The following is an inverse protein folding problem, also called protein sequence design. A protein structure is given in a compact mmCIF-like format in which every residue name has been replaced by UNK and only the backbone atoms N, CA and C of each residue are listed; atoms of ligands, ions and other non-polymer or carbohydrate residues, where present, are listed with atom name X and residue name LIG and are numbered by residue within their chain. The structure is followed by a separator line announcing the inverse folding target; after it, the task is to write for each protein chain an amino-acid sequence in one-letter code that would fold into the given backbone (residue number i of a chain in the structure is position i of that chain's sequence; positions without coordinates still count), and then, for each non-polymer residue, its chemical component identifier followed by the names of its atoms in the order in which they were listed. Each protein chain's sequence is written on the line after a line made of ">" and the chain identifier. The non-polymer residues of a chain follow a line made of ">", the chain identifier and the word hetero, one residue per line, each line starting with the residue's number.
data_IF_725872139204
#
_entry.id   IF_725872139204
#
_cell.length_a   1.000
_cell.length_b   1.000
_cell.length_c   1.000
_cell.angle_alpha   90.00
_cell.angle_beta   90.00
_cell.angle_gamma   90.00
#
_symmetry.space_group_name_H-M   'P 1'
#
loop_
_entity.id
_entity.type
_entity.pdbx_description
1 polymer ?
#
# COMPACT_ATOMS: atom_id res chain seq x y z
N UNK A 1 43.45 15.28 67.07
CA UNK A 1 42.77 14.75 66.61
C UNK A 1 41.77 15.45 65.56
N UNK A 2 42.16 15.85 64.07
CA UNK A 2 41.25 16.94 63.05
C UNK A 2 40.50 15.89 62.48
N UNK A 3 38.74 16.28 62.24
CA UNK A 3 37.95 15.57 61.41
C UNK A 3 38.42 16.00 59.84
N UNK A 4 38.43 15.05 58.95
CA UNK A 4 38.55 14.82 57.73
C UNK A 4 37.51 15.24 56.82
N UNK A 5 37.69 16.33 55.95
CA UNK A 5 36.79 16.78 54.88
C UNK A 5 36.37 15.81 54.19
N UNK A 6 35.09 15.40 54.00
CA UNK A 6 34.66 14.54 53.02
C UNK A 6 34.47 15.49 51.54
N UNK A 7 35.14 15.49 50.84
CA UNK A 7 35.13 16.25 49.36
C UNK A 7 33.61 16.14 48.38
N UNK A 8 33.22 16.88 47.89
CA UNK A 8 31.98 16.68 47.49
C UNK A 8 32.01 16.45 46.02
N UNK A 9 32.84 15.40 45.27
CA UNK A 9 33.69 15.01 44.22
C UNK A 9 32.58 13.97 43.43
N UNK A 10 31.98 13.04 44.12
CA UNK A 10 31.05 12.08 43.71
C UNK A 10 30.25 12.08 43.12
N UNK A 11 28.81 12.95 43.48
CA UNK A 11 27.91 13.19 42.70
C UNK A 11 27.52 13.80 41.53
N UNK A 12 28.74 14.27 41.15
CA UNK A 12 28.54 15.13 39.68
C UNK A 12 28.84 14.10 38.37
N UNK A 13 29.85 13.38 38.42
CA UNK A 13 30.88 12.29 37.40
C UNK A 13 29.28 11.64 37.26
N UNK A 14 28.74 10.80 37.73
CA UNK A 14 27.45 9.73 36.99
C UNK A 14 27.00 10.36 36.54
N UNK A 15 26.30 11.34 36.45
CA UNK A 15 25.22 12.13 35.61
C UNK A 15 25.68 12.16 34.49
N UNK A 16 27.06 12.42 33.43
CA UNK A 16 27.56 12.58 32.41
C UNK A 16 28.18 11.23 31.57
N UNK A 17 27.90 9.92 32.29
CA UNK A 17 28.01 8.68 31.64
C UNK A 17 26.40 8.42 31.02
N UNK A 18 25.68 8.48 31.31
CA UNK A 18 24.59 7.61 31.04
C UNK A 18 24.11 8.23 29.36
N UNK A 19 24.47 9.91 29.60
CA UNK A 19 23.97 10.58 28.29
C UNK A 19 25.03 9.95 26.76
N UNK A 20 26.36 9.13 27.32
CA UNK A 20 26.79 8.63 25.90
C UNK A 20 26.44 7.18 25.72
N UNK A 21 25.05 7.11 25.14
CA UNK A 21 24.56 5.75 24.13
C UNK A 21 24.74 6.33 22.89
N UNK A 22 25.68 5.55 22.14
CA UNK A 22 26.25 6.24 21.01
C UNK A 22 25.55 6.61 19.43
N UNK A 23 25.70 8.06 19.79
CA UNK A 23 25.40 8.54 18.59
C UNK A 23 25.49 7.98 17.04
N UNK A 24 26.31 7.24 16.92
CA UNK A 24 26.90 6.30 16.10
C UNK A 24 25.60 5.60 15.48
N UNK A 25 24.93 4.73 16.38
CA UNK A 25 23.41 3.73 15.81
C UNK A 25 22.48 4.79 15.58
N UNK A 26 22.14 5.86 15.61
CA UNK A 26 21.50 6.93 14.62
C UNK A 26 21.78 7.17 13.63
N UNK A 27 22.91 7.43 12.81
CA UNK A 27 23.64 7.80 11.74
C UNK A 27 23.24 7.17 11.13
N UNK A 28 23.73 5.67 11.15
CA UNK A 28 23.55 4.19 10.50
C UNK A 28 21.99 4.25 10.50
N UNK A 29 21.37 3.93 11.12
CA UNK A 29 19.86 4.38 10.80
C UNK A 29 19.48 5.12 9.88
N UNK A 30 19.90 6.32 9.95
CA UNK A 30 19.24 7.25 9.02
C UNK A 30 19.76 7.14 7.74
N UNK A 31 21.11 6.41 7.45
CA UNK A 31 21.44 6.24 6.14
C UNK A 31 20.82 4.93 5.56
N UNK A 32 20.89 4.11 6.40
CA UNK A 32 19.52 2.88 5.85
C UNK A 32 18.17 3.35 5.12
N UNK A 33 17.43 4.12 6.42
CA UNK A 33 16.45 5.02 6.16
C UNK A 33 16.72 5.87 5.19
N UNK A 34 17.25 6.48 4.82
CA UNK A 34 17.47 7.48 3.52
C UNK A 34 17.57 6.41 1.93
N UNK A 35 18.64 5.70 2.56
CA UNK A 35 18.93 4.36 1.02
C UNK A 35 17.68 3.52 0.91
N UNK A 36 17.11 3.01 1.59
CA UNK A 36 15.57 2.30 1.57
C UNK A 36 14.42 3.41 0.59
N UNK A 37 14.40 4.66 1.24
CA UNK A 37 13.63 5.68 0.82
C UNK A 37 13.69 5.92 -0.68
N UNK A 38 15.06 6.36 -1.65
CA UNK A 38 16.18 6.55 -2.62
C UNK A 38 15.48 5.26 -3.47
N UNK A 39 15.15 3.60 -2.84
CA UNK A 39 15.22 2.59 -3.55
C UNK A 39 13.63 2.87 -3.60
N UNK A 40 12.93 2.96 -2.96
CA UNK A 40 11.43 2.82 -3.57
C UNK A 40 10.86 3.91 -4.19
N UNK A 41 11.63 5.09 -4.11
CA UNK A 41 10.95 6.32 -4.86
C UNK A 41 11.68 5.65 -6.47
N UNK A 42 12.91 5.11 -6.50
CA UNK A 42 13.33 4.65 -7.99
C UNK A 42 11.82 3.62 -8.30
N UNK A 43 11.89 2.39 -7.46
CA UNK A 43 11.38 1.23 -7.96
C UNK A 43 9.70 2.14 -8.29
N UNK A 44 9.19 3.22 -7.63
CA UNK A 44 8.09 3.77 -8.22
C UNK A 44 7.87 4.79 -9.25
N UNK A 45 9.43 5.33 -9.54
CA UNK A 45 9.15 5.72 -10.62
C UNK A 45 9.59 4.92 -12.11
N UNK A 46 10.09 3.68 -11.74
CA UNK A 46 10.11 2.44 -12.72
C UNK A 46 8.70 2.33 -13.03
N UNK A 47 8.04 1.96 -11.95
CA UNK A 47 6.44 1.46 -12.24
C UNK A 47 5.44 2.14 -13.03
N UNK A 48 5.86 3.84 -12.84
CA UNK A 48 5.29 5.17 -13.22
C UNK A 48 5.72 5.12 -14.90
N UNK A 49 6.93 5.12 -15.13
CA UNK A 49 7.48 4.86 -16.91
C UNK A 49 6.50 3.59 -17.16
N UNK A 50 6.90 2.39 -16.80
CA UNK A 50 6.27 1.25 -17.45
C UNK A 50 4.42 1.52 -17.94
N UNK A 51 3.82 2.20 -16.29
CA UNK A 51 2.29 2.31 -16.67
C UNK A 51 2.60 3.50 -18.16
N UNK A 52 3.26 4.35 -17.74
CA UNK A 52 2.86 5.37 -18.92
C UNK A 52 3.50 4.98 -20.68
N UNK A 53 4.52 3.97 -20.16
CA UNK A 53 4.56 3.59 -21.90
C UNK A 53 3.15 2.40 -22.56
N UNK A 54 2.79 1.99 -21.44
CA UNK A 54 1.43 1.23 -21.62
C UNK A 54 0.01 1.84 -22.47
N UNK A 55 0.11 2.88 -21.85
CA UNK A 55 -0.62 3.90 -21.76
C UNK A 55 -0.77 4.51 -23.53
N UNK A 56 0.33 4.71 -23.47
CA UNK A 56 0.88 5.50 -24.99
C UNK A 56 1.03 4.16 -26.03
N UNK A 57 1.34 2.89 -25.61
CA UNK A 57 1.20 2.35 -26.83
C UNK A 57 -0.62 1.69 -27.01
N UNK A 58 -1.41 1.69 -25.81
CA UNK A 58 -2.68 0.93 -25.88
C UNK A 58 -3.31 2.80 -26.78
N UNK A 59 -3.10 3.56 -26.31
CA UNK A 59 -3.66 5.01 -27.42
C UNK A 59 -2.97 4.60 -28.73
N UNK A 60 -2.28 4.42 -29.11
CA UNK A 60 -1.43 4.62 -30.47
C UNK A 60 -2.33 3.28 -31.13
N UNK A 61 -2.68 2.62 -30.65
CA UNK A 61 -3.03 1.15 -30.87
C UNK A 61 -4.61 1.81 -31.41
N UNK A 62 -5.29 2.12 -30.44
CA UNK A 62 -6.38 2.77 -30.59
C UNK A 62 -6.79 3.80 -31.68
N UNK A 63 -5.68 4.58 -31.98
CA UNK A 63 -6.01 5.77 -32.99
C UNK A 63 -5.55 4.55 -34.56
N UNK A 64 -4.74 3.80 -34.31
CA UNK A 64 -4.27 2.86 -35.70
C UNK A 64 -5.30 2.15 -35.86
N UNK A 65 -6.30 2.07 -35.11
CA UNK A 65 -7.80 0.85 -35.31
C UNK A 65 -8.78 2.01 -35.58
N UNK A 66 -8.65 3.08 -35.06
CA UNK A 66 -10.33 3.73 -35.82
C UNK A 66 -9.64 4.19 -37.14
N UNK A 67 -8.25 5.03 -37.14
CA UNK A 67 -7.65 5.21 -38.59
C UNK A 67 -7.64 4.02 -40.25
N UNK A 68 -8.27 2.92 -39.26
CA UNK A 68 -8.12 1.90 -40.62
C UNK A 68 -9.51 1.41 -39.95
N UNK A 69 -10.24 1.33 -41.49
CA UNK A 69 -12.22 0.60 -41.91
C UNK A 69 -12.22 -0.77 -41.40
N UNK A 70 -10.98 -1.45 -41.50
CA UNK A 70 -11.40 -3.15 -40.98
C UNK A 70 -10.96 -3.62 -39.57
N UNK A 71 -11.25 -2.40 -38.56
CA UNK A 71 -10.49 -2.92 -37.39
C UNK A 71 -11.51 -3.88 -36.33
N UNK A 72 -11.03 -4.44 -36.27
CA UNK A 72 -11.71 -5.87 -35.37
C UNK A 72 -11.86 -4.82 -34.06
N UNK A 73 -13.34 -5.03 -33.38
CA UNK A 73 -13.17 -5.03 -32.19
C UNK A 73 -12.57 -5.64 -31.27
N UNK A 74 -11.90 -6.18 -31.12
CA UNK A 74 -10.67 -6.79 -30.27
C UNK A 74 -9.48 -6.32 -30.14
N UNK A 75 -9.17 -5.71 -30.92
CA UNK A 75 -8.19 -4.30 -31.14
C UNK A 75 -8.61 -3.08 -30.08
N UNK A 76 -10.08 -2.55 -29.72
CA UNK A 76 -10.40 -1.82 -29.02
C UNK A 76 -10.65 -2.87 -27.74
N UNK A 77 -10.65 -3.75 -27.23
CA UNK A 77 -10.76 -4.71 -26.21
C UNK A 77 -9.81 -4.93 -25.27
N UNK A 78 -8.82 -5.52 -26.17
CA UNK A 78 -7.24 -5.20 -26.00
C UNK A 78 -6.66 -3.68 -25.45
N UNK A 79 -7.20 -2.77 -26.18
CA UNK A 79 -6.64 -1.66 -25.60
C UNK A 79 -7.04 -1.35 -24.06
N UNK A 80 -7.94 -1.29 -24.20
CA UNK A 80 -9.10 -1.47 -22.78
C UNK A 80 -8.53 -2.24 -21.06
N UNK A 81 -8.37 -3.80 -21.99
CA UNK A 81 -7.63 -4.24 -21.20
C UNK A 81 -5.97 -3.60 -20.84
N UNK A 82 -5.21 -3.48 -21.74
CA UNK A 82 -3.65 -2.54 -21.43
C UNK A 82 -3.92 -1.86 -20.75
N UNK A 83 -5.01 -0.59 -21.01
CA UNK A 83 -5.45 0.73 -19.78
C UNK A 83 -5.40 0.46 -18.55
N UNK A 84 -6.48 -0.56 -18.30
CA UNK A 84 -6.55 -1.25 -16.72
C UNK A 84 -5.59 -1.56 -16.10
N UNK A 85 -4.44 -2.20 -16.56
CA UNK A 85 -3.52 -2.87 -16.28
C UNK A 85 -2.73 -1.29 -16.00
N UNK A 86 -2.34 -0.63 -16.80
CA UNK A 86 -1.31 0.56 -16.69
C UNK A 86 -1.78 1.71 -15.76
N UNK A 87 -3.23 1.73 -15.96
CA UNK A 87 -3.97 2.50 -14.65
C UNK A 87 -3.74 1.48 -12.76
N UNK A 88 -3.85 0.44 -12.77
CA UNK A 88 -3.78 -0.50 -11.90
C UNK A 88 -1.91 -0.21 -11.40
N UNK A 89 -1.43 -0.30 -12.33
CA UNK A 89 0.17 -0.24 -12.06
C UNK A 89 0.62 1.33 -11.48
N UNK A 90 -0.16 2.33 -11.87
CA UNK A 90 0.56 3.71 -11.81
C UNK A 90 -0.34 3.99 -10.16
N UNK A 91 -1.38 3.49 -9.86
CA UNK A 91 -1.91 3.36 -8.68
C UNK A 91 -1.16 2.77 -7.47
N UNK A 92 -0.39 1.52 -8.42
CA UNK A 92 0.74 0.86 -7.12
C UNK A 92 1.79 2.12 -6.88
N UNK A 93 2.16 2.62 -8.16
CA UNK A 93 3.42 3.43 -8.24
C UNK A 93 3.46 4.77 -7.00
N UNK A 94 2.03 5.04 -7.57
CA UNK A 94 1.64 6.25 -6.27
C UNK A 94 1.59 5.72 -4.84
N UNK A 95 0.90 4.96 -4.67
CA UNK A 95 0.51 4.35 -3.04
C UNK A 95 2.09 4.22 -2.72
N UNK A 96 3.05 3.26 -3.23
CA UNK A 96 4.35 3.50 -2.96
C UNK A 96 5.21 4.19 -2.74
N UNK A 97 5.21 5.12 -3.66
CA UNK A 97 5.92 6.68 -3.28
C UNK A 97 4.97 7.40 -2.19
N UNK A 98 3.64 7.43 -1.98
CA UNK A 98 3.21 8.43 -0.94
C UNK A 98 3.74 7.83 0.09
N UNK A 99 3.50 6.13 0.17
CA UNK A 99 3.62 5.86 1.84
C UNK A 99 5.22 5.47 1.74
N UNK A 100 5.70 5.34 1.26
CA UNK A 100 7.49 4.55 1.71
C UNK A 100 8.50 5.91 1.46
N UNK A 101 7.82 6.89 0.62
CA UNK A 101 8.60 7.85 0.03
C UNK A 101 8.44 9.53 1.22
N UNK A 102 7.33 9.46 0.81
CA UNK A 102 6.74 11.24 1.13
C UNK A 102 6.04 11.12 2.79
N UNK A 103 5.39 9.72 2.73
CA UNK A 103 4.83 10.07 4.43
C UNK A 103 6.19 9.16 5.29
N UNK A 104 6.87 10.44 6.38
CA UNK A 104 7.66 9.77 7.39
C UNK A 104 6.89 9.12 8.10
N UNK A 105 7.72 8.08 8.99
CA UNK A 105 7.52 6.88 9.62
C UNK A 105 6.75 7.17 11.52
N UNK A 106 6.26 8.38 11.57
CA UNK A 106 5.74 8.86 12.29
C UNK A 106 4.12 7.99 12.66
N UNK A 107 4.28 6.76 13.90
CA UNK A 107 3.23 6.39 14.52
C UNK A 107 1.82 5.75 13.39
N UNK A 108 2.07 4.94 12.82
CA UNK A 108 0.73 4.11 12.24
C UNK A 108 -0.49 3.92 13.18
N UNK A 109 -1.41 5.04 12.75
CA UNK A 109 -2.59 4.88 13.56
C UNK A 109 -3.06 3.68 13.34
N UNK A 110 -3.68 2.57 14.09
CA UNK A 110 -4.19 1.26 13.34
C UNK A 110 -5.19 1.46 12.31
N UNK A 111 -5.81 2.54 12.50
CA UNK A 111 -6.73 3.23 11.32
C UNK A 111 -6.44 3.46 10.11
N UNK A 112 -5.24 4.38 10.33
CA UNK A 112 -4.22 4.57 8.71
C UNK A 112 -3.93 3.38 8.34
N UNK A 113 -3.50 2.15 8.92
CA UNK A 113 -2.88 1.23 8.28
C UNK A 113 -4.00 0.28 7.48
N UNK A 114 -4.89 0.48 7.79
CA UNK A 114 -6.47 -0.15 7.39
C UNK A 114 -7.16 0.42 6.08
N UNK A 115 -6.76 2.06 6.35
CA UNK A 115 -7.49 2.32 5.37
C UNK A 115 -6.23 2.18 3.82
N UNK A 116 -5.37 2.22 4.30
CA UNK A 116 -4.11 1.94 3.50
C UNK A 116 -4.39 0.16 2.48
N UNK A 117 -4.74 -1.05 3.66
CA UNK A 117 -4.93 -1.94 3.12
C UNK A 117 -6.62 -1.86 2.02
N UNK A 118 -7.24 -1.43 3.08
CA UNK A 118 -8.74 -1.17 1.94
C UNK A 118 -8.48 -0.69 0.85
N UNK A 119 -8.12 0.29 0.33
CA UNK A 119 -7.97 1.01 -0.50
C UNK A 119 -6.80 -0.02 -1.77
N UNK A 120 -6.11 -0.93 -1.18
CA UNK A 120 -5.09 -1.44 -1.99
C UNK A 120 -6.12 -2.82 -2.16
N UNK A 121 -7.07 -3.23 -1.94
CA UNK A 121 -7.90 -4.40 -1.83
C UNK A 121 -9.15 -3.97 -2.67
N UNK A 122 -9.31 -2.53 -2.32
CA UNK A 122 -10.32 -2.20 -3.48
C UNK A 122 -9.79 -1.89 -5.09
N UNK A 123 -8.72 -1.91 -5.32
CA UNK A 123 -7.63 -1.17 -6.24
C UNK A 123 -7.84 -2.76 -7.30
N UNK A 124 -7.68 -3.55 -6.22
CA UNK A 124 -7.29 -4.84 -6.89
C UNK A 124 -8.93 -5.86 -7.16
N UNK A 125 -9.78 -5.43 -6.81
CA UNK A 125 -11.39 -5.90 -6.91
C UNK A 125 -11.42 -5.68 -7.93
N UNK A 126 -11.50 -3.98 -7.97
CA UNK A 126 -11.68 -3.05 -9.40
C UNK A 126 -10.87 -3.69 -10.79
N UNK A 127 -9.89 -3.56 -10.79
CA UNK A 127 -8.72 -4.31 -11.62
C UNK A 127 -9.31 -6.07 -12.26
N UNK A 128 -9.44 -7.11 -11.09
CA UNK A 128 -9.89 -7.95 -11.51
C UNK A 128 -11.60 -7.95 -12.19
N UNK A 129 -12.19 -7.50 -11.62
CA UNK A 129 -13.84 -6.93 -12.03
C UNK A 129 -13.48 -7.03 -13.50
N UNK A 130 -13.08 -5.65 -13.77
CA UNK A 130 -12.65 -5.15 -15.35
C UNK A 130 -11.91 -6.30 -16.10
N UNK A 131 -10.93 -6.79 -15.82
CA UNK A 131 -10.23 -7.51 -16.50
C UNK A 131 -11.28 -9.03 -16.69
N UNK A 132 -11.71 -9.34 -15.84
CA UNK A 132 -13.17 -10.31 -16.21
C UNK A 132 -14.42 -9.95 -16.91
N UNK A 133 -15.08 -8.64 -17.09
CA UNK A 133 -15.81 -8.41 -17.84
C UNK A 133 -15.12 -8.62 -19.11
N UNK A 134 -13.89 -7.38 -19.51
CA UNK A 134 -13.57 -7.61 -20.98
C UNK A 134 -13.07 -9.12 -21.25
N UNK A 135 -12.56 -9.76 -20.67
CA UNK A 135 -12.34 -11.45 -21.30
C UNK A 135 -14.32 -12.08 -21.24
N UNK A 136 -15.11 -11.72 -20.62
CA UNK A 136 -16.31 -11.95 -21.06
C UNK A 136 -16.51 -11.55 -22.45
N UNK A 137 -16.88 -10.49 -22.73
CA UNK A 137 -17.07 -9.73 -24.15
C UNK A 137 -16.16 -10.56 -25.03
N UNK A 138 -14.83 -10.67 -25.06
CA UNK A 138 -13.61 -11.38 -25.52
C UNK A 138 -13.92 -12.45 -26.49
N UNK A 139 -13.61 -13.31 -25.25
CA UNK A 139 -14.37 -15.02 -25.17
C UNK A 139 -15.61 -15.26 -25.65
N UNK A 140 -16.88 -14.55 -25.57
CA UNK A 140 -17.42 -14.86 -25.45
C UNK A 140 -18.52 -14.50 -27.35
N UNK A 141 -17.39 -13.62 -27.76
CA UNK A 141 -17.76 -14.02 -29.43
C UNK A 141 -16.71 -14.93 -30.01
N UNK A 142 -15.58 -15.27 -29.57
CA UNK A 142 -14.37 -15.56 -30.66
C UNK A 142 -14.75 -17.93 -29.74
N UNK A 143 -14.89 -17.64 -28.42
CA UNK A 143 -14.63 -18.91 -28.13
C UNK A 143 -15.58 -18.93 -26.97
N UNK A 144 -16.91 -19.43 -26.74
CA UNK A 144 -17.85 -19.32 -25.93
C UNK A 144 -18.18 -21.17 -24.64
N UNK A 145 -17.36 -21.59 -25.14
CA UNK A 145 -16.63 -22.74 -24.61
C UNK A 145 -15.19 -22.34 -23.52
N UNK A 146 -14.85 -21.76 -23.69
CA UNK A 146 -13.59 -20.61 -22.69
C UNK A 146 -14.94 -19.66 -21.71
N UNK A 147 -15.78 -19.31 -21.09
CA UNK A 147 -16.59 -18.70 -21.02
C UNK A 147 -16.40 -18.65 -19.28
N UNK A 148 -16.26 -20.10 -18.64
CA UNK A 148 -16.40 -20.25 -17.46
C UNK A 148 -15.00 -19.79 -16.83
N UNK A 149 -13.69 -19.42 -17.60
CA UNK A 149 -12.78 -18.55 -17.04
C UNK A 149 -13.08 -17.27 -16.63
N UNK A 150 -13.39 -16.31 -17.39
CA UNK A 150 -13.55 -14.79 -16.89
C UNK A 150 -14.86 -15.20 -16.14
N UNK A 151 -15.83 -15.88 -15.87
CA UNK A 151 -16.76 -16.11 -15.19
C UNK A 151 -16.02 -16.36 -13.45
N UNK A 152 -14.77 -17.19 -13.28
CA UNK A 152 -14.41 -17.62 -12.17
C UNK A 152 -13.45 -16.39 -11.58
N UNK A 153 -13.41 -15.54 -12.82
CA UNK A 153 -12.42 -14.61 -12.49
C UNK A 153 -13.27 -13.46 -11.61
N UNK A 154 -14.96 -12.90 -11.58
CA UNK A 154 -15.74 -12.30 -11.40
C UNK A 154 -16.37 -13.12 -10.07
N UNK A 155 -16.24 -14.41 -9.97
CA UNK A 155 -16.43 -14.90 -8.84
C UNK A 155 -15.48 -14.44 -7.56
N UNK A 156 -13.84 -14.76 -8.24
CA UNK A 156 -12.87 -14.16 -7.27
C UNK A 156 -12.73 -12.68 -7.08
N UNK A 157 -13.40 -11.85 -8.18
CA UNK A 157 -13.50 -10.43 -7.60
C UNK A 157 -14.67 -10.07 -6.11
N UNK A 158 -15.77 -10.46 -6.34
CA UNK A 158 -16.59 -11.11 -5.00
C UNK A 158 -15.99 -11.50 -4.34
N UNK A 159 -15.51 -12.51 -4.25
CA UNK A 159 -14.72 -13.37 -2.64
C UNK A 159 -13.44 -12.20 -1.98
N UNK A 160 -12.79 -11.49 -2.96
CA UNK A 160 -11.91 -10.53 -2.19
C UNK A 160 -13.02 -9.04 -1.44
N UNK A 161 -14.07 -8.57 -2.78
CA UNK A 161 -14.84 -7.84 -1.92
C UNK A 161 -15.17 -8.03 -0.31
N UNK A 162 -16.00 -9.43 -0.28
CA UNK A 162 -16.45 -9.87 1.14
C UNK A 162 -15.31 -10.34 1.64
N UNK A 163 -14.19 -10.36 1.48
CA UNK A 163 -12.96 -11.06 2.38
C UNK A 163 -12.47 -9.42 3.06
N UNK A 164 -12.60 -8.11 2.04
CA UNK A 164 -12.44 -6.98 2.82
C UNK A 164 -13.60 -7.01 3.48
N UNK A 165 -14.91 -6.86 3.28
CA UNK A 165 -16.17 -6.33 4.14
C UNK A 165 -15.87 -7.57 5.74
N UNK A 166 -15.31 -8.77 5.50
CA UNK A 166 -15.22 -9.63 6.63
C UNK A 166 -13.47 -8.77 7.63
N UNK A 167 -12.90 -8.37 7.04
CA UNK A 167 -11.76 -7.90 7.55
C UNK A 167 -12.17 -6.56 7.95
N UNK A 168 -12.51 -5.41 6.99
CA UNK A 168 -13.45 -4.71 8.26
C UNK A 168 -13.84 -4.64 9.46
N UNK A 169 -14.84 -5.44 9.68
CA UNK A 169 -15.99 -6.35 10.74
C UNK A 169 -15.05 -6.40 11.56
N UNK A 170 -13.89 -7.17 11.44
CA UNK A 170 -13.25 -7.99 13.00
C UNK A 170 -12.38 -6.83 13.45
N UNK A 171 -11.69 -5.49 12.50
CA UNK A 171 -10.90 -5.09 12.75
C UNK A 171 -11.32 -4.09 13.68
N UNK A 172 -12.93 -3.43 13.15
CA UNK A 172 -13.55 -2.68 13.70
C UNK A 172 -14.28 -3.57 15.17
N UNK A 173 -14.23 -4.33 15.32
CA UNK A 173 -14.41 -4.78 16.30
C UNK A 173 -13.41 -5.01 17.46
N UNK A 174 -12.47 -5.21 17.34
CA UNK A 174 -10.76 -5.05 18.07
C UNK A 174 -10.33 -3.92 18.70
N UNK A 175 -10.69 -2.78 18.00
CA UNK A 175 -10.44 -1.44 18.30
C UNK A 175 -12.09 -0.86 19.60
N UNK A 176 -13.03 -1.58 19.27
CA UNK A 176 -13.97 -1.35 20.71
C UNK A 176 -13.75 -2.18 21.49
N UNK A 177 -13.34 -3.52 21.47
CA UNK A 177 -12.85 -4.15 22.71
C UNK A 177 -11.51 -3.01 23.42
N UNK A 178 -10.56 -2.52 22.50
CA UNK A 178 -9.56 -2.20 23.29
C UNK A 178 -9.60 -1.22 24.03
N UNK A 179 -10.88 -0.23 23.26
CA UNK A 179 -11.28 1.53 24.20
C UNK A 179 -12.16 0.64 25.10
N UNK A 180 -13.06 -0.17 25.09
CA UNK A 180 -13.54 -0.39 26.64
C UNK A 180 -12.38 -1.18 27.59
N UNK A 181 -12.28 -1.75 27.22
CA UNK A 181 -10.82 -2.34 28.31
C UNK A 181 -9.98 -1.37 29.00
N UNK A 182 -9.51 -0.12 28.04
CA UNK A 182 -9.08 1.43 28.25
C UNK A 182 -9.88 2.16 29.22
N UNK A 183 -11.21 2.04 29.00
CA UNK A 183 -12.36 2.56 29.50
C UNK A 183 -12.49 2.19 31.38
N UNK A 184 -12.55 1.08 31.32
CA UNK A 184 -13.12 0.30 32.59
C UNK A 184 -11.68 0.32 33.38
N UNK A 185 -10.25 -0.13 32.84
CA UNK A 185 -9.32 0.34 33.71
C UNK A 185 -9.43 1.82 33.91
N UNK A 186 -9.57 2.58 33.43
CA UNK A 186 -9.23 4.27 33.87
C UNK A 186 -10.76 4.49 35.00
N UNK A 187 -11.86 3.84 34.57
CA UNK A 187 -13.08 3.97 35.61
C UNK A 187 -12.38 3.35 37.58
N UNK A 188 -11.71 1.93 37.04
CA UNK A 188 -11.11 1.02 38.00
C UNK A 188 -10.06 2.00 39.10
N UNK A 189 -9.24 2.84 39.00
CA UNK A 189 -8.44 3.24 39.46
C UNK A 189 -8.80 4.84 40.61
N UNK A 190 -9.09 4.46 41.81
CA UNK A 190 -9.66 5.01 42.41
C UNK A 190 -8.31 6.75 43.32
N UNK A 191 -9.34 7.77 43.13
CA UNK A 191 -8.44 8.64 43.38
C UNK A 191 -8.02 8.98 44.53
#
# INVERSE_FOLDING_TARGET
>A
MTPGKQSPETASDNRDRESSRPQLFHRIADVFIIGAAAFYALAALAMASVSLGLITLSVFRLYTAIATPESSETVLLDAVSSLVISVAVLDVAKYVMEEEVLRSRELRRPREAREAVTKFMVIIALVVSIEGIVLVFELGRSHPELLLYPIMLLCVSVIIVVGLGVFQRLSLKSEQHLKREADDAAAAKPL
#
